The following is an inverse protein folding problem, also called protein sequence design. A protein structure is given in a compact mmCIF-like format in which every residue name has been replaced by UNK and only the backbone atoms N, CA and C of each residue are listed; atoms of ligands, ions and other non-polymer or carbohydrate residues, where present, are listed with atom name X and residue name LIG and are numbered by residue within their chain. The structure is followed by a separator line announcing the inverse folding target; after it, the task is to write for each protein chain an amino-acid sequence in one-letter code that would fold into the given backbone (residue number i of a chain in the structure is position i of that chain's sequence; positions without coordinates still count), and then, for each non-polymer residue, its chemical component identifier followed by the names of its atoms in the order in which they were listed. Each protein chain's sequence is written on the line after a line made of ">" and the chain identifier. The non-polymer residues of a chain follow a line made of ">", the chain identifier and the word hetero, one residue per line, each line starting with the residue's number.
data_IF_611354472850
#
_entry.id   IF_611354472850
#
_cell.length_a   1.000
_cell.length_b   1.000
_cell.length_c   1.000
_cell.angle_alpha   90.00
_cell.angle_beta   90.00
_cell.angle_gamma   90.00
#
_symmetry.space_group_name_H-M   'P 1'
#
loop_
_entity.id
_entity.type
_entity.pdbx_description
1 polymer ?
#
# COMPACT_ATOMS: atom_id res chain seq x y z
N UNK A 1 20.44 -27.81 -20.81
CA UNK A 1 20.97 -26.86 -19.79
C UNK A 1 20.41 -26.41 -18.75
N UNK A 2 20.47 -26.36 -17.48
CA UNK A 2 20.17 -25.97 -16.66
C UNK A 2 19.47 -24.14 -16.33
N UNK A 3 18.25 -24.47 -16.18
CA UNK A 3 17.64 -23.01 -15.69
C UNK A 3 18.41 -22.44 -14.63
N UNK A 4 18.61 -21.14 -14.19
CA UNK A 4 18.81 -20.51 -12.95
C UNK A 4 17.72 -21.02 -11.79
N UNK A 5 18.27 -21.53 -10.33
CA UNK A 5 16.79 -21.27 -9.71
C UNK A 5 16.15 -19.86 -9.97
N UNK A 6 14.90 -19.71 -9.21
CA UNK A 6 13.53 -18.61 -9.40
C UNK A 6 12.63 -19.20 -8.53
N UNK A 7 12.47 -18.63 -7.31
CA UNK A 7 13.31 -17.51 -6.93
C UNK A 7 14.34 -18.25 -5.57
N UNK A 8 15.10 -17.22 -5.23
CA UNK A 8 15.96 -18.00 -4.40
C UNK A 8 15.83 -16.91 -2.92
N UNK A 9 16.18 -17.64 -1.88
CA UNK A 9 16.29 -17.06 -0.22
C UNK A 9 16.69 -15.32 0.07
N UNK A 10 17.65 -15.04 -1.08
CA UNK A 10 17.80 -13.67 -1.07
C UNK A 10 17.14 -12.92 -1.86
N UNK A 11 15.82 -13.32 -2.58
CA UNK A 11 15.58 -12.15 -3.34
C UNK A 11 14.03 -11.66 -2.26
N UNK A 12 13.78 -10.49 -2.59
CA UNK A 12 12.50 -9.93 -2.11
C UNK A 12 11.33 -9.30 -3.05
N UNK A 13 10.86 -9.11 -2.69
CA UNK A 13 9.22 -8.55 -3.51
C UNK A 13 8.98 -7.21 -2.96
N UNK A 14 9.34 -6.33 -3.52
CA UNK A 14 8.67 -4.39 -3.08
C UNK A 14 7.77 -4.21 -3.60
N UNK A 15 7.10 -4.02 -3.45
CA UNK A 15 5.88 -3.17 -3.84
C UNK A 15 5.56 -1.91 -4.24
N UNK A 16 5.26 -1.10 -5.46
CA UNK A 16 5.70 0.23 -5.81
C UNK A 16 3.89 0.97 -6.03
N UNK A 17 4.13 1.72 -5.18
CA UNK A 17 2.71 2.78 -5.37
C UNK A 17 2.96 3.86 -5.54
N UNK A 18 2.76 4.53 -6.93
CA UNK A 18 2.39 5.98 -7.53
C UNK A 18 1.72 6.63 -6.56
N UNK A 19 2.11 7.96 -6.22
CA UNK A 19 1.76 9.41 -5.80
C UNK A 19 1.62 10.32 -6.36
N UNK A 20 0.73 10.91 -6.13
CA UNK A 20 0.48 12.00 -6.21
C UNK A 20 1.35 12.95 -5.67
N UNK A 21 1.59 13.36 -4.43
CA UNK A 21 2.45 14.14 -3.67
C UNK A 21 2.74 13.03 -2.54
N UNK A 22 4.45 13.57 -2.54
CA UNK A 22 5.12 12.58 -1.72
C UNK A 22 4.97 13.04 -0.38
N UNK A 23 5.09 14.11 0.40
CA UNK A 23 4.98 14.24 1.72
C UNK A 23 3.59 13.82 2.47
N UNK A 24 2.46 14.12 1.52
CA UNK A 24 0.91 13.53 1.83
C UNK A 24 0.99 12.17 2.27
N UNK A 25 1.52 11.45 1.41
CA UNK A 25 1.85 10.32 1.04
C UNK A 25 2.53 9.50 2.31
N UNK A 26 3.55 9.98 3.00
CA UNK A 26 4.80 9.90 3.66
C UNK A 26 3.85 9.48 5.04
N UNK A 27 3.36 11.07 5.50
CA UNK A 27 2.28 11.31 6.54
C UNK A 27 1.33 9.97 6.57
N UNK A 28 0.58 9.61 5.56
CA UNK A 28 -0.03 8.86 5.54
C UNK A 28 0.28 7.65 6.57
N UNK A 29 0.87 7.09 5.26
CA UNK A 29 1.89 5.90 5.89
C UNK A 29 2.65 5.96 7.25
N UNK A 30 3.15 7.02 7.76
CA UNK A 30 3.68 7.09 9.09
C UNK A 30 2.83 7.50 9.69
N UNK A 31 2.35 8.06 9.84
CA UNK A 31 1.05 8.66 10.78
C UNK A 31 -0.02 7.72 11.29
N UNK A 32 -0.52 7.06 10.05
CA UNK A 32 -1.89 6.55 9.99
C UNK A 32 -1.38 4.84 10.10
N UNK A 33 -0.51 4.64 9.51
CA UNK A 33 -0.33 3.36 9.27
C UNK A 33 0.62 2.83 10.10
N UNK A 34 1.71 3.88 10.86
CA UNK A 34 2.87 3.70 11.49
C UNK A 34 3.92 2.73 11.11
N UNK A 35 4.24 2.62 9.46
CA UNK A 35 4.85 2.79 8.65
C UNK A 35 6.28 3.01 9.46
N UNK A 36 7.22 2.36 8.72
CA UNK A 36 8.91 3.27 9.40
C UNK A 36 9.36 3.64 7.83
N UNK A 37 9.72 4.80 7.73
CA UNK A 37 10.18 5.53 6.81
C UNK A 37 12.18 4.86 6.56
N UNK A 38 12.65 3.94 5.85
CA UNK A 38 14.11 3.80 5.73
C UNK A 38 14.24 4.35 5.02
N UNK A 39 14.36 4.92 3.99
CA UNK A 39 15.20 6.07 2.93
C UNK A 39 14.64 6.89 2.18
N UNK A 40 14.85 8.16 1.58
CA UNK A 40 14.33 9.24 1.06
C UNK A 40 15.24 9.09 -0.61
N UNK A 41 14.85 9.12 -1.72
CA UNK A 41 15.87 9.58 -2.83
C UNK A 41 15.21 11.07 -3.12
N UNK A 42 15.77 11.98 -3.07
CA UNK A 42 15.28 13.48 -3.65
C UNK A 42 14.41 13.55 -3.04
N UNK A 43 12.87 14.15 -4.08
CA UNK A 43 11.50 13.96 -3.88
C UNK A 43 10.32 13.10 -4.41
N UNK A 44 11.51 12.17 -5.22
CA UNK A 44 10.98 11.47 -6.41
C UNK A 44 10.05 10.14 -5.98
N UNK A 45 11.04 9.94 -4.20
CA UNK A 45 10.92 8.13 -4.37
C UNK A 45 11.47 8.24 -2.69
N UNK A 46 10.67 7.00 -2.38
CA UNK A 46 10.45 7.15 -0.70
C UNK A 46 10.49 5.40 -0.28
N UNK A 47 11.54 4.69 0.20
CA UNK A 47 11.48 3.46 0.51
C UNK A 47 10.89 3.40 1.78
N UNK A 48 9.52 2.61 2.65
CA UNK A 48 8.89 2.82 3.33
C UNK A 48 8.85 0.79 3.75
N UNK A 49 9.48 0.92 5.43
CA UNK A 49 8.70 -0.52 5.67
C UNK A 49 7.52 -0.75 6.40
N UNK A 50 6.74 -1.84 6.25
CA UNK A 50 5.42 -1.92 7.17
C UNK A 50 5.54 -3.33 7.32
N UNK A 51 5.18 -3.57 8.00
CA UNK A 51 4.71 -4.96 8.81
C UNK A 51 5.84 -6.10 7.91
N UNK A 52 7.27 -5.91 7.86
CA UNK A 52 7.92 -6.40 7.51
C UNK A 52 7.74 -6.45 6.17
N UNK A 53 7.43 -5.74 5.22
CA UNK A 53 7.27 -5.71 3.63
C UNK A 53 8.04 -4.16 3.40
N UNK A 54 8.60 -4.64 2.17
CA UNK A 54 8.93 -3.05 1.47
C UNK A 54 7.84 -2.65 0.97
N UNK A 55 7.76 -1.03 0.63
CA UNK A 55 7.05 -0.16 -0.09
C UNK A 55 8.14 0.78 -1.05
N UNK A 56 7.42 1.04 -2.00
CA UNK A 56 8.14 1.82 -2.58
C UNK A 56 7.31 3.03 -2.99
N UNK A 57 7.06 4.29 -2.61
CA UNK A 57 6.50 5.50 -3.03
C UNK A 57 7.26 6.14 -3.55
N UNK A 58 6.62 6.47 -5.27
CA UNK A 58 6.99 7.24 -6.36
C UNK A 58 6.35 8.06 -6.76
N UNK A 59 6.69 9.33 -6.93
CA UNK A 59 6.00 9.78 -7.78
C UNK A 59 5.71 9.49 -9.04
N UNK A 60 4.54 10.27 -9.99
CA UNK A 60 3.39 9.83 -11.66
C UNK A 60 5.25 10.27 -12.49
N UNK A 61 5.38 8.79 -13.42
CA UNK A 61 6.19 9.16 -14.63
C UNK A 61 6.22 8.68 -15.82
N UNK A 62 6.65 9.09 -17.04
CA UNK A 62 6.67 8.64 -17.99
C UNK A 62 7.06 7.31 -18.43
N UNK A 63 6.99 6.89 -19.58
CA UNK A 63 7.87 5.51 -20.08
C UNK A 63 9.53 6.14 -20.13
N UNK A 64 10.14 5.42 -19.53
CA UNK A 64 11.41 4.82 -19.34
C UNK A 64 12.19 4.10 -20.53
N UNK A 65 13.34 4.09 -21.07
CA UNK A 65 13.77 2.97 -21.55
C UNK A 65 13.74 1.80 -21.35
N UNK A 66 13.45 1.45 -20.20
CA UNK A 66 13.44 0.12 -19.83
C UNK A 66 12.02 -0.41 -19.34
N UNK A 67 11.50 0.44 -19.74
CA UNK A 67 9.33 0.09 -19.70
C UNK A 67 9.36 1.15 -20.49
N UNK A 68 9.38 1.16 -22.03
CA UNK A 68 9.22 2.33 -22.95
C UNK A 68 7.27 2.64 -23.77
N UNK A 69 6.64 1.72 -23.25
CA UNK A 69 4.95 2.46 -23.45
C UNK A 69 4.14 2.38 -22.11
N UNK A 70 5.08 2.52 -20.66
CA UNK A 70 4.69 2.15 -19.46
C UNK A 70 5.29 3.13 -18.97
N UNK A 71 3.91 3.97 -18.09
CA UNK A 71 4.25 5.05 -16.84
C UNK A 71 3.33 4.68 -15.91
N UNK A 72 4.05 5.44 -15.06
CA UNK A 72 3.58 5.20 -13.91
C UNK A 72 2.60 6.49 -13.16
N UNK A 73 1.14 6.20 -12.80
CA UNK A 73 0.53 6.84 -12.51
C UNK A 73 -0.31 6.57 -11.25
N UNK A 74 -0.96 7.47 -10.04
CA UNK A 74 -1.65 7.36 -9.56
C UNK A 74 -3.18 6.52 -10.11
N UNK A 75 -3.87 5.80 -8.96
CA UNK A 75 -5.38 5.63 -9.61
C UNK A 75 -6.04 6.37 -9.86
N UNK A 76 -6.46 6.35 -11.36
CA UNK A 76 -7.48 7.21 -12.29
C UNK A 76 -8.40 7.33 -11.83
N UNK A 77 -9.64 5.91 -11.30
CA UNK A 77 -10.86 5.47 -10.40
C UNK A 77 -10.50 5.05 -9.52
N UNK A 78 -10.74 5.77 -8.48
CA UNK A 78 -10.50 4.86 -7.52
C UNK A 78 -11.56 3.58 -7.04
N UNK A 79 -12.66 3.88 -7.52
CA UNK A 79 -14.01 2.77 -7.81
C UNK A 79 -13.37 1.62 -8.64
N UNK A 80 -12.35 1.77 -9.51
CA UNK A 80 -12.33 0.42 -10.02
C UNK A 80 -10.86 0.11 -10.14
N UNK A 81 -10.44 -0.88 -9.13
CA UNK A 81 -9.48 -1.10 -8.66
C UNK A 81 -8.37 -2.54 -9.34
N UNK A 82 -7.82 -2.66 -9.37
CA UNK A 82 -7.02 -4.32 -10.13
C UNK A 82 -6.33 -4.71 -9.16
N UNK A 83 -6.25 -4.46 -8.13
CA UNK A 83 -5.18 -5.18 -6.68
C UNK A 83 -5.77 -4.03 -5.47
N UNK A 84 -5.38 -4.96 -4.13
CA UNK A 84 -5.43 -4.36 -3.33
C UNK A 84 -4.76 -5.27 -2.05
N UNK A 85 -4.57 -4.82 -0.93
CA UNK A 85 -3.90 -5.16 0.52
C UNK A 85 -4.41 -5.69 1.64
N UNK A 86 -4.27 -6.41 1.89
CA UNK A 86 -5.07 -7.05 3.14
C UNK A 86 -3.85 -6.75 4.28
N UNK A 87 -4.13 -6.31 5.18
CA UNK A 87 -3.88 -6.55 6.64
C UNK A 87 -4.55 -7.55 7.69
N UNK A 88 -4.11 -8.38 7.83
CA UNK A 88 -4.57 -9.26 8.83
C UNK A 88 -4.46 -9.13 9.97
N UNK A 89 -5.74 -8.88 11.07
CA UNK A 89 -5.65 -8.70 12.21
C UNK A 89 -6.42 -9.44 12.79
N UNK A 90 -6.30 -9.23 13.93
CA UNK A 90 -6.89 -10.06 15.75
C UNK A 90 -8.17 -9.79 16.10
N UNK A 91 -8.39 -8.30 15.68
CA UNK A 91 -9.44 -7.30 15.99
C UNK A 91 -9.41 -6.60 15.24
N UNK A 92 -10.71 -6.39 14.52
CA UNK A 92 -11.17 -5.37 13.22
C UNK A 92 -11.89 -4.38 13.40
N UNK A 93 -12.33 -4.33 14.39
CA UNK A 93 -13.24 -3.16 15.00
C UNK A 93 -12.72 -2.22 15.85
N UNK A 94 -11.63 -2.72 16.12
CA UNK A 94 -10.54 -2.23 17.78
C UNK A 94 -9.68 -1.71 16.45
N UNK A 95 -9.28 -2.33 15.68
CA UNK A 95 -8.23 -1.65 14.10
C UNK A 95 -8.42 -0.22 13.64
N UNK A 96 -9.91 -0.77 13.34
CA UNK A 96 -10.74 0.62 12.44
C UNK A 96 -11.15 1.22 13.27
N UNK A 97 -11.37 1.59 14.76
CA UNK A 97 -11.41 2.42 15.43
C UNK A 97 -10.26 3.22 15.70
N UNK A 98 -9.12 2.41 15.42
CA UNK A 98 -7.44 3.00 16.11
C UNK A 98 -7.63 3.81 14.23
N UNK A 99 -7.61 2.92 13.52
CA UNK A 99 -6.92 4.18 12.09
C UNK A 99 -8.04 5.36 11.94
N UNK A 100 -9.50 4.97 12.02
CA UNK A 100 -10.08 5.74 11.80
C UNK A 100 -9.85 7.27 12.81
N UNK A 101 -9.55 6.52 13.88
CA UNK A 101 -9.04 8.09 14.97
C UNK A 101 -7.97 8.79 14.19
N UNK A 102 -7.06 7.66 14.11
CA UNK A 102 -5.95 8.66 12.96
C UNK A 102 -6.25 9.04 11.59
N UNK A 103 -7.31 9.05 11.10
CA UNK A 103 -7.62 9.85 9.76
C UNK A 103 -7.73 9.13 8.84
N UNK A 104 -7.55 7.49 8.67
CA UNK A 104 -7.95 7.07 7.56
C UNK A 104 -9.31 6.55 7.07
N UNK A 105 -9.57 6.98 5.25
CA UNK A 105 -11.29 7.09 4.98
C UNK A 105 -11.27 5.71 4.65
N UNK A 106 -12.27 5.15 5.59
CA UNK A 106 -13.07 4.02 5.65
C UNK A 106 -14.03 4.02 4.47
N UNK A 107 -14.74 2.54 4.06
CA UNK A 107 -15.56 2.91 2.76
C UNK A 107 -16.99 2.54 3.92
N UNK A 108 -16.86 2.07 4.57
CA UNK A 108 -18.01 1.49 5.76
C UNK A 108 -17.57 0.89 6.95
N UNK A 109 -18.18 1.30 7.79
CA UNK A 109 -17.71 0.38 8.97
C UNK A 109 -17.31 -1.20 8.95
N UNK A 110 -16.62 -2.04 9.69
CA UNK A 110 -16.74 -3.51 9.74
C UNK A 110 -17.71 -4.26 9.07
N UNK A 111 -18.00 -5.08 8.58
CA UNK A 111 -18.97 -5.99 8.50
C UNK A 111 -18.58 -7.18 8.44
N UNK A 112 -19.56 -8.22 8.86
CA UNK A 112 -19.14 -9.14 9.67
C UNK A 112 -19.69 -10.27 8.95
N UNK A 113 -18.83 -11.23 7.77
CA UNK A 113 -19.45 -12.09 7.30
C UNK A 113 -19.54 -13.50 7.22
N UNK A 114 -19.28 -13.76 9.10
CA UNK A 114 -19.65 -14.62 9.65
C UNK A 114 -17.71 -15.34 9.44
N UNK A 115 -17.44 -15.55 8.12
CA UNK A 115 -16.14 -16.77 8.07
C UNK A 115 -14.96 -15.39 8.74
N UNK A 116 -15.37 -14.26 8.54
CA UNK A 116 -14.44 -12.84 7.90
C UNK A 116 -15.19 -11.58 8.48
N UNK A 117 -14.54 -10.88 9.22
CA UNK A 117 -14.89 -9.51 9.64
C UNK A 117 -14.01 -8.54 9.01
N UNK A 118 -14.37 -7.86 8.05
CA UNK A 118 -13.58 -6.74 7.28
C UNK A 118 -13.77 -5.62 6.85
N UNK A 119 -12.99 -4.53 6.70
CA UNK A 119 -13.21 -3.22 6.79
C UNK A 119 -12.13 -2.80 5.69
N UNK A 120 -12.11 -1.63 4.76
CA UNK A 120 -11.73 -1.04 3.63
C UNK A 120 -11.66 0.57 3.66
N UNK A 121 -10.49 0.45 3.84
CA UNK A 121 -10.01 2.16 3.24
C UNK A 121 -8.94 2.11 2.11
N UNK A 122 -8.63 3.68 2.00
CA UNK A 122 -7.98 4.34 0.93
C UNK A 122 -6.82 5.25 1.55
N UNK A 123 -5.94 4.84 0.99
CA UNK A 123 -4.79 6.02 0.91
C UNK A 123 -4.94 7.39 0.72
N UNK A 124 -4.52 8.21 0.87
CA UNK A 124 -4.68 9.32 0.15
C UNK A 124 -4.79 9.35 -1.89
N UNK A 125 -4.18 8.91 -2.25
CA UNK A 125 -4.10 8.61 -3.69
C UNK A 125 -5.28 7.72 -4.59
N UNK A 126 -6.07 6.32 -3.29
CA UNK A 126 -6.83 6.11 -3.64
C UNK A 126 -6.75 4.59 -3.53
N UNK A 127 -5.32 4.12 -3.39
CA UNK A 127 -5.05 2.79 -3.17
C UNK A 127 -5.99 2.17 -2.31
N UNK A 128 -5.86 1.22 -2.22
CA UNK A 128 -6.94 0.46 -1.92
C UNK A 128 -6.59 -0.82 -0.96
N UNK A 129 -7.16 -0.66 0.48
CA UNK A 129 -6.60 -1.83 1.60
C UNK A 129 -7.72 -2.16 2.71
N UNK A 130 -7.53 -3.53 2.92
CA UNK A 130 -8.81 -3.87 3.98
C UNK A 130 -7.64 -4.51 5.19
N UNK A 131 -8.77 -4.23 6.63
CA UNK A 131 -7.97 -5.31 7.24
C UNK A 131 -9.21 -6.02 7.72
N UNK A 132 -9.02 -7.21 7.65
CA UNK A 132 -9.64 -8.40 7.73
C UNK A 132 -8.84 -9.77 9.24
N UNK A 133 -10.25 -9.86 9.87
CA UNK A 133 -10.25 -10.82 10.76
C UNK A 133 -11.02 -11.91 10.27
N UNK A 134 -10.21 -13.09 10.57
CA UNK A 134 -10.45 -14.31 10.22
C UNK A 134 -10.15 -15.81 10.11
#
# INVERSE_FOLDING_TARGET
>A
MEKSPFPTEDMALTTILVVSEMSRAKDFYQDVLGAEIYREYGGDSCVIRFLGNWILLVTAGGPTDDKPDTQFVPPLNPENVSHSFTIRVKDCMGCYETLKERGADFLTPPVDWGAEIRAFFRDPDGHLFEISQA
#
